data_IF_010755318200
#
_entry.id   IF_010755318200
#
_cell.length_a   1.000
_cell.length_b   1.000
_cell.length_c   1.000
_cell.angle_alpha   90.00
_cell.angle_beta   90.00
_cell.angle_gamma   90.00
#
_symmetry.space_group_name_H-M   'P 1'
#
loop_
_entity.id
_entity.type
_entity.pdbx_description
1 polymer ?
#
# COMPACT_ATOMS: atom_id res chain seq x y z
N UNK A 1 -30.72 -7.22 10.12
CA UNK A 1 -30.41 -5.99 10.63
C UNK A 1 -28.71 -6.78 11.44
N UNK A 2 -27.84 -7.18 10.77
CA UNK A 2 -26.85 -7.26 11.44
C UNK A 2 -26.62 -6.13 12.53
N UNK A 3 -25.77 -6.28 13.80
CA UNK A 3 -26.18 -5.56 14.84
C UNK A 3 -25.10 -4.33 14.43
N UNK A 4 -25.61 -3.17 14.32
CA UNK A 4 -24.51 -1.95 14.50
C UNK A 4 -23.11 -2.60 15.10
N UNK A 5 -22.21 -2.02 14.23
CA UNK A 5 -20.44 -2.31 15.26
C UNK A 5 -20.61 -0.71 15.80
N UNK A 6 -20.35 -0.95 17.24
CA UNK A 6 -20.53 0.37 18.11
C UNK A 6 -19.42 0.88 17.60
N UNK A 7 -19.43 2.27 17.83
CA UNK A 7 -17.88 3.24 17.38
C UNK A 7 -17.02 2.57 18.08
N UNK A 8 -17.15 2.67 19.45
CA UNK A 8 -15.95 1.83 20.11
C UNK A 8 -15.33 0.92 19.91
N UNK A 9 -15.94 0.10 19.05
CA UNK A 9 -15.17 -1.06 18.60
C UNK A 9 -14.22 -0.68 17.17
N UNK A 10 -15.08 0.12 16.40
CA UNK A 10 -13.74 0.48 15.00
C UNK A 10 -12.86 1.16 15.43
N UNK A 11 -13.29 2.25 16.85
CA UNK A 11 -11.53 3.01 16.90
C UNK A 11 -10.77 1.99 17.73
N UNK A 12 -11.40 0.75 18.49
CA UNK A 12 -10.00 0.21 18.80
C UNK A 12 -9.43 -0.87 17.72
N UNK A 13 -10.62 -1.28 16.88
CA UNK A 13 -9.89 -2.03 15.44
C UNK A 13 -9.11 -1.01 14.58
N UNK A 14 -9.29 0.24 14.28
CA UNK A 14 -8.65 1.43 13.49
C UNK A 14 -6.92 1.64 14.11
N UNK A 15 -7.03 1.64 15.76
CA UNK A 15 -5.83 2.08 16.51
C UNK A 15 -4.65 0.56 16.75
N UNK A 16 -5.62 -0.36 17.01
CA UNK A 16 -4.77 -2.02 17.06
C UNK A 16 -4.28 -1.86 16.16
N UNK A 17 -5.05 -1.72 14.46
CA UNK A 17 -4.66 -2.04 12.93
C UNK A 17 -3.58 -0.99 12.90
N UNK A 18 -3.54 0.16 13.17
CA UNK A 18 -2.45 1.08 12.88
C UNK A 18 -1.21 0.97 13.65
N UNK A 19 -1.69 0.93 14.95
CA UNK A 19 -0.14 0.23 15.66
C UNK A 19 0.37 -1.03 15.39
N UNK A 20 -0.09 -2.35 15.14
CA UNK A 20 0.31 -3.25 14.31
C UNK A 20 1.37 -3.12 13.03
N UNK A 21 0.54 -2.58 12.25
CA UNK A 21 1.43 -2.09 10.90
C UNK A 21 2.67 -1.35 11.03
N UNK A 22 2.46 -0.27 12.18
CA UNK A 22 3.59 0.43 11.89
C UNK A 22 5.10 -0.09 12.50
N UNK A 23 4.41 -1.08 13.64
CA UNK A 23 5.45 -2.10 13.80
C UNK A 23 6.19 -2.93 12.84
N UNK A 24 5.65 -3.31 11.95
CA UNK A 24 5.85 -4.14 10.82
C UNK A 24 6.47 -3.05 9.47
N UNK A 25 6.53 -2.01 9.60
CA UNK A 25 7.39 -1.00 8.98
C UNK A 25 6.22 -0.75 7.57
N UNK A 26 5.14 -0.74 7.93
CA UNK A 26 3.92 -0.42 7.01
C UNK A 26 3.53 0.93 7.77
N UNK A 27 4.13 2.03 7.37
CA UNK A 27 4.07 3.21 8.06
C UNK A 27 2.47 4.57 7.02
N UNK A 28 1.94 3.81 6.02
CA UNK A 28 0.82 4.44 5.35
C UNK A 28 0.12 3.65 5.91
N UNK A 29 -1.50 4.14 6.48
CA UNK A 29 -2.25 3.48 6.74
C UNK A 29 -3.74 4.20 6.29
N UNK A 30 -4.04 4.23 5.00
CA UNK A 30 -5.33 5.16 4.35
C UNK A 30 -6.34 4.68 4.37
N UNK A 31 -7.47 5.28 4.67
CA UNK A 31 -8.59 5.12 4.74
C UNK A 31 -9.67 5.33 3.39
N UNK A 32 -10.78 4.95 3.18
CA UNK A 32 -11.53 5.31 2.16
C UNK A 32 -12.85 4.39 2.04
N UNK A 33 -14.18 5.12 1.07
CA UNK A 33 -14.89 4.09 0.38
C UNK A 33 -14.40 3.52 -0.31
N UNK A 34 -14.94 2.38 -0.25
CA UNK A 34 -15.20 0.69 -1.57
C UNK A 34 -15.86 1.89 -2.71
N UNK A 35 -16.82 2.52 -2.59
CA UNK A 35 -17.32 3.62 -3.32
C UNK A 35 -16.87 4.36 -4.39
N UNK A 36 -15.85 5.23 -3.65
CA UNK A 36 -14.94 6.26 -4.10
C UNK A 36 -14.45 5.66 -5.77
N UNK A 37 -14.28 4.56 -4.77
CA UNK A 37 -12.89 3.87 -6.51
C UNK A 37 -14.23 3.16 -7.38
N UNK A 38 -15.31 2.38 -7.00
CA UNK A 38 -16.16 1.77 -7.80
C UNK A 38 -17.06 2.25 -8.14
N UNK A 39 -17.29 3.65 -8.13
CA UNK A 39 -18.02 4.82 -9.04
C UNK A 39 -17.15 5.38 -10.78
N UNK A 40 -15.81 4.88 -10.63
CA UNK A 40 -14.84 5.45 -11.73
C UNK A 40 -15.63 4.39 -12.63
N UNK A 41 -14.90 4.38 -13.85
CA UNK A 41 -14.96 3.45 -15.37
C UNK A 41 -14.23 2.31 -14.64
N UNK A 42 -12.97 2.38 -13.91
CA UNK A 42 -12.04 1.11 -13.73
C UNK A 42 -12.95 0.17 -12.63
N UNK A 43 -13.22 1.20 -11.70
CA UNK A 43 -13.66 0.13 -10.86
C UNK A 43 -15.38 -0.35 -11.07
N UNK A 44 -15.81 0.05 -11.97
CA UNK A 44 -17.34 -0.52 -12.69
C UNK A 44 -17.19 -1.89 -12.87
N UNK A 45 -15.76 -1.83 -13.75
CA UNK A 45 -15.29 -3.09 -14.36
C UNK A 45 -14.14 -3.97 -13.47
N UNK A 46 -13.97 -3.86 -12.57
CA UNK A 46 -13.52 -5.09 -10.90
C UNK A 46 -13.66 -3.90 -9.90
N UNK A 47 -14.67 -4.23 -9.15
CA UNK A 47 -15.27 -3.50 -7.83
C UNK A 47 -14.70 -4.16 -6.93
N UNK A 48 -14.24 -3.29 -5.83
CA UNK A 48 -14.19 -3.27 -4.43
C UNK A 48 -15.60 -4.10 -3.78
N UNK A 49 -15.65 -4.70 -2.81
CA UNK A 49 -16.60 -5.36 -2.38
C UNK A 49 -17.45 -4.31 -1.46
N UNK A 50 -18.52 -3.98 -1.05
CA UNK A 50 -19.23 -2.93 -0.71
C UNK A 50 -20.23 -3.72 0.76
N UNK A 51 -20.53 -5.43 0.58
CA UNK A 51 -20.87 -5.74 2.27
C UNK A 51 -22.29 -5.10 2.31
N UNK A 52 -22.95 -4.40 1.62
CA UNK A 52 -24.37 -3.79 1.66
C UNK A 52 -24.27 -2.50 2.55
N UNK A 53 -22.66 -1.89 3.08
CA UNK A 53 -22.78 -0.53 2.87
C UNK A 53 -22.93 0.38 2.28
N UNK A 54 -22.94 1.83 3.04
CA UNK A 54 -22.98 2.71 1.96
C UNK A 54 -21.73 3.60 1.92
N UNK A 55 -21.25 3.21 2.62
CA UNK A 55 -19.51 3.57 2.84
C UNK A 55 -18.75 2.71 3.05
N UNK A 56 -18.63 2.10 2.72
CA UNK A 56 -17.89 0.55 3.12
C UNK A 56 -15.99 0.34 3.53
N UNK A 57 -15.32 0.92 4.25
CA UNK A 57 -14.43 1.09 5.04
C UNK A 57 -13.45 0.13 4.62
N UNK A 58 -12.47 0.68 3.26
CA UNK A 58 -11.35 0.16 2.83
C UNK A 58 -10.20 0.96 3.27
N UNK A 59 -8.92 0.09 3.46
CA UNK A 59 -7.80 0.61 4.03
C UNK A 59 -6.79 0.36 3.15
N UNK A 60 -6.16 1.23 2.87
CA UNK A 60 -5.23 1.19 1.85
C UNK A 60 -3.51 1.29 2.70
N UNK A 61 -2.82 0.17 2.79
CA UNK A 61 -1.65 -0.22 3.12
C UNK A 61 -0.46 0.11 2.43
N UNK A 62 0.32 0.75 2.55
CA UNK A 62 1.68 0.79 1.88
C UNK A 62 2.69 1.51 3.15
N UNK A 63 3.82 2.29 2.18
CA UNK A 63 5.13 1.61 3.17
C UNK A 63 6.04 2.58 2.60
N UNK A 64 6.89 3.25 3.09
CA UNK A 64 8.00 4.29 2.91
C UNK A 64 9.50 3.88 2.58
N UNK A 65 10.73 4.35 3.14
CA UNK A 65 11.92 3.97 3.33
C UNK A 65 12.08 3.14 4.83
N UNK A 66 10.90 3.45 5.40
CA UNK A 66 10.84 2.89 6.92
C UNK A 66 10.99 1.67 6.91
N UNK A 67 10.05 0.99 6.32
CA UNK A 67 10.17 -0.61 5.82
C UNK A 67 11.19 -1.60 5.81
N UNK A 68 12.49 -0.72 5.16
CA UNK A 68 13.30 -1.83 4.71
C UNK A 68 14.40 -2.61 5.78
N UNK A 69 14.25 -1.51 6.73
CA UNK A 69 15.52 -1.99 8.07
C UNK A 69 14.23 -2.96 9.07
N UNK A 70 12.94 -2.22 8.89
CA UNK A 70 11.70 -3.10 9.92
C UNK A 70 11.77 -4.69 9.39
N UNK A 71 11.92 -4.82 7.21
CA UNK A 71 11.52 -6.09 7.14
C UNK A 71 13.40 -6.80 7.27
N UNK A 72 14.21 -5.96 7.29
CA UNK A 72 15.45 -6.76 7.27
C UNK A 72 15.99 -7.58 8.77
N UNK A 73 15.66 -7.01 9.88
CA UNK A 73 15.64 -7.08 11.38
C UNK A 73 14.35 -8.47 11.49
N UNK A 74 13.90 -8.64 10.78
CA UNK A 74 12.87 -9.82 10.90
C UNK A 74 13.02 -10.77 9.40
N UNK A 75 14.06 -10.79 8.28
CA UNK A 75 14.37 -11.34 7.83
C UNK A 75 15.84 -12.35 8.15
N UNK A 76 15.16 -14.03 7.94
CA UNK A 76 15.89 -14.99 7.61
C UNK A 76 15.45 -16.17 6.68
N UNK A 77 16.47 -16.13 6.30
CA UNK A 77 16.52 -16.94 5.02
C UNK A 77 16.26 -18.85 5.04
N UNK A 78 17.10 -18.64 6.67
CA UNK A 78 16.56 -20.29 6.91
C UNK A 78 15.21 -19.96 6.99
N UNK A 79 13.92 -20.02 7.23
CA UNK A 79 12.91 -19.81 7.48
C UNK A 79 12.12 -19.77 6.05
N UNK A 80 12.55 -19.42 5.12
CA UNK A 80 11.48 -19.26 3.91
C UNK A 80 11.69 -20.96 3.27
N UNK A 81 11.09 -21.25 2.56
CA UNK A 81 10.40 -22.64 1.75
C UNK A 81 11.14 -21.66 0.15
N UNK A 82 11.27 -22.53 -0.73
CA UNK A 82 12.18 -22.17 -1.88
C UNK A 82 11.12 -22.09 -2.67
N UNK A 83 9.85 -21.52 -2.80
CA UNK A 83 8.74 -20.67 -3.18
C UNK A 83 9.03 -19.11 -2.58
N UNK A 84 9.04 -19.07 -1.32
CA UNK A 84 8.58 -17.68 -0.71
C UNK A 84 10.22 -17.22 -1.03
N UNK A 85 11.22 -17.98 -1.03
CA UNK A 85 12.61 -17.21 -1.22
C UNK A 85 12.97 -16.20 -2.52
N UNK A 86 11.69 -16.82 -3.69
CA UNK A 86 11.78 -15.92 -5.10
C UNK A 86 10.98 -14.43 -4.63
N UNK A 87 10.22 -14.31 -3.97
CA UNK A 87 9.75 -13.04 -3.40
C UNK A 87 9.51 -13.03 -1.87
N UNK A 88 10.65 -12.47 -0.94
CA UNK A 88 10.42 -12.59 0.31
C UNK A 88 9.53 -11.25 0.68
N UNK A 89 9.72 -9.89 0.38
CA UNK A 89 8.86 -9.05 0.60
C UNK A 89 7.78 -9.22 0.62
N UNK A 90 6.99 -9.95 -1.03
CA UNK A 90 5.81 -10.09 -0.94
C UNK A 90 5.29 -11.40 -0.24
N UNK A 91 5.60 -12.42 0.08
CA UNK A 91 5.43 -13.02 1.05
C UNK A 91 5.65 -12.81 2.45
N UNK A 92 6.49 -11.81 3.05
CA UNK A 92 6.10 -10.73 4.16
C UNK A 92 4.64 -9.97 4.28
N UNK A 93 4.61 -9.13 3.43
CA UNK A 93 3.80 -8.93 3.77
C UNK A 93 2.14 -9.71 3.48
N UNK A 94 1.83 -10.57 2.71
CA UNK A 94 1.16 -11.78 2.52
C UNK A 94 1.02 -12.40 4.17
N UNK A 95 2.16 -12.61 4.71
CA UNK A 95 2.29 -13.52 6.13
C UNK A 95 1.18 -12.39 7.24
N UNK A 96 1.88 -11.43 7.24
CA UNK A 96 1.77 -10.22 8.48
C UNK A 96 0.17 -9.48 8.16
N UNK A 97 0.09 -9.12 6.98
CA UNK A 97 -0.99 -7.87 7.43
C UNK A 97 -2.35 -8.77 7.21
N UNK A 98 -2.67 -9.98 6.87
CA UNK A 98 -3.78 -10.34 7.12
C UNK A 98 -3.67 -11.08 8.82
N UNK A 99 -2.55 -11.30 9.08
CA UNK A 99 -2.64 -11.93 10.76
C UNK A 99 -2.82 -10.70 11.64
N UNK A 100 -2.34 -9.57 11.23
CA UNK A 100 -2.68 -8.35 12.18
C UNK A 100 -4.02 -7.75 11.69
N UNK A 101 -4.81 -8.22 10.74
CA UNK A 101 -6.23 -7.60 10.28
C UNK A 101 -7.19 -8.59 11.16
N UNK A 102 -6.72 -9.78 11.76
CA UNK A 102 -7.74 -10.69 12.17
C UNK A 102 -7.39 -10.54 13.72
N UNK A 103 -6.50 -9.73 13.69
CA UNK A 103 -5.86 -9.62 15.67
C UNK A 103 -6.82 -8.39 16.14
N UNK A 104 -6.54 -7.56 15.26
CA UNK A 104 -7.15 -6.12 15.59
C UNK A 104 -8.43 -6.39 15.45
N UNK A 105 -9.09 -6.98 14.29
CA UNK A 105 -10.86 -7.11 14.42
C UNK A 105 -11.27 -8.23 15.69
N UNK A 106 -10.34 -8.89 16.58
CA UNK A 106 -10.43 -9.76 17.41
C UNK A 106 -10.66 -8.93 18.71
N UNK A 107 -9.18 -7.81 18.71
CA UNK A 107 -9.28 -6.96 20.20
C UNK A 107 -10.63 -5.94 20.28
N UNK A 108 -11.01 -5.56 19.00
CA UNK A 108 -12.00 -4.69 19.10
C UNK A 108 -13.71 -5.96 18.85
N UNK A 109 -13.55 -6.86 19.20
CA UNK A 109 -14.49 -7.27 19.52
C UNK A 109 -15.76 -7.85 18.48
N UNK A 110 -15.27 -7.54 17.19
CA UNK A 110 -15.58 -7.91 15.75
C UNK A 110 -15.19 -9.00 14.96
N UNK A 111 -14.70 -9.58 15.50
CA UNK A 111 -13.99 -11.08 14.84
C UNK A 111 -14.81 -11.91 16.12
N UNK A 112 -16.01 -12.52 15.77
CA UNK A 112 -16.16 -13.78 17.05
C UNK A 112 -16.34 -15.17 15.89
N UNK A 113 -15.31 -16.20 16.09
CA UNK A 113 -15.31 -17.10 15.28
C UNK A 113 -16.22 -18.42 16.19
N UNK A 114 -17.20 -18.57 15.76
CA UNK A 114 -17.75 -19.75 15.97
C UNK A 114 -17.26 -21.23 16.60
N UNK A 115 -17.77 -21.88 17.36
CA UNK A 115 -16.74 -23.18 17.73
C UNK A 115 -16.45 -23.91 16.91
N UNK A 116 -17.28 -24.05 15.49
CA UNK A 116 -17.13 -24.51 14.73
C UNK A 116 -16.43 -24.44 13.07
N UNK A 117 -15.27 -23.03 13.57
CA UNK A 117 -14.79 -21.99 12.44
C UNK A 117 -15.95 -21.43 11.37
N UNK A 118 -17.00 -21.81 11.39
CA UNK A 118 -17.96 -21.33 10.17
C UNK A 118 -18.61 -20.46 9.82
N UNK A 119 -18.58 -19.59 11.27
CA UNK A 119 -19.44 -18.20 11.11
C UNK A 119 -18.19 -17.17 11.67
N UNK A 120 -18.08 -15.90 11.15
CA UNK A 120 -17.48 -14.61 11.40
C UNK A 120 -18.57 -13.31 11.55
N UNK A 121 -18.01 -12.79 12.45
CA UNK A 121 -19.46 -11.61 13.06
C UNK A 121 -18.77 -10.44 11.96
N UNK A 122 -17.79 -10.33 11.54
CA UNK A 122 -17.31 -9.23 10.59
C UNK A 122 -16.64 -9.47 8.94
N UNK A 123 -16.95 -10.00 8.14
CA UNK A 123 -16.49 -10.25 6.71
C UNK A 123 -15.60 -8.85 6.63
N UNK A 124 -14.51 -9.45 5.75
CA UNK A 124 -13.04 -8.83 5.43
C UNK A 124 -12.54 -9.60 3.99
N UNK A 125 -11.96 -8.73 3.12
CA UNK A 125 -11.09 -9.18 2.33
C UNK A 125 -10.10 -8.38 2.62
N UNK A 126 -9.05 -9.05 1.77
CA UNK A 126 -7.30 -8.50 1.40
C UNK A 126 -7.07 -8.78 0.22
N UNK A 127 -6.46 -8.05 -0.46
CA UNK A 127 -5.93 -7.64 -1.79
C UNK A 127 -4.43 -7.33 -1.89
N UNK A 128 -3.99 -7.78 -2.31
CA UNK A 128 -2.18 -7.61 -2.28
C UNK A 128 -1.82 -6.92 -4.20
N UNK A 129 -0.78 -5.97 -4.09
CA UNK A 129 -0.83 -5.47 -4.96
C UNK A 129 0.04 -6.24 -6.41
N UNK A 130 0.74 -7.27 -5.47
CA UNK A 130 1.63 -8.04 -6.66
C UNK A 130 0.77 -9.74 -7.16
N UNK A 131 -0.66 -9.31 -6.58
CA UNK A 131 -1.58 -10.28 -6.59
C UNK A 131 -1.71 -10.45 -8.12
N UNK A 132 -1.27 -11.94 -9.00
CA UNK A 132 -2.09 -12.10 -9.90
C UNK A 132 -3.13 -13.05 -9.21
N UNK A 133 -4.20 -13.48 -9.96
CA UNK A 133 -4.86 -14.35 -9.56
C UNK A 133 -4.99 -15.98 -9.69
N UNK A 134 -4.30 -16.24 -8.93
CA UNK A 134 -4.35 -17.83 -8.42
C UNK A 134 -5.15 -17.82 -7.42
N UNK A 135 -6.69 -17.49 -7.23
CA UNK A 135 -7.52 -17.84 -7.15
C UNK A 135 -7.57 -19.02 -5.83
N UNK A 136 -6.87 -19.61 -4.11
CA UNK A 136 -7.84 -20.78 -3.51
C UNK A 136 -9.13 -20.39 -4.31
N UNK A 137 -9.98 -21.95 -4.71
CA UNK A 137 -11.18 -21.83 -4.53
C UNK A 137 -12.22 -20.86 -3.94
N UNK A 138 -13.11 -20.27 -3.55
CA UNK A 138 -14.27 -19.69 -3.28
C UNK A 138 -14.07 -20.37 -1.81
N UNK A 139 -13.86 -20.17 -0.09
CA UNK A 139 -14.04 -20.77 0.51
C UNK A 139 -12.13 -21.46 0.90
N UNK A 140 -11.13 -21.68 0.22
CA UNK A 140 -10.30 -21.93 0.80
C UNK A 140 -9.19 -20.60 1.27
N UNK A 141 -9.02 -20.68 2.66
CA UNK A 141 -7.94 -20.47 3.23
C UNK A 141 -6.32 -20.39 2.81
N UNK A 142 -5.64 -19.66 2.92
CA UNK A 142 -4.18 -19.65 3.05
C UNK A 142 -3.57 -21.18 4.02
N UNK A 143 -3.16 -21.78 3.42
CA UNK A 143 -2.54 -23.20 3.99
C UNK A 143 -2.14 -22.95 5.52
N UNK A 144 -2.71 -23.28 6.40
CA UNK A 144 -2.37 -23.42 7.38
C UNK A 144 -3.51 -21.70 8.37
N UNK A 145 -4.19 -21.43 7.86
CA UNK A 145 -4.93 -20.19 8.37
C UNK A 145 -6.30 -20.64 8.90
N UNK A 146 -7.19 -20.90 9.71
CA UNK A 146 -8.15 -21.02 10.32
C UNK A 146 -9.11 -20.45 9.55
N UNK A 147 -10.88 -20.47 9.50
CA UNK A 147 -11.76 -20.02 8.59
C UNK A 147 -11.99 -18.96 9.26
N UNK A 148 -11.59 -17.55 9.11
CA UNK A 148 -11.14 -16.46 9.41
C UNK A 148 -12.79 -15.37 8.67
N UNK A 149 -13.64 -15.70 7.97
CA UNK A 149 -14.35 -14.91 7.53
C UNK A 149 -13.92 -14.06 6.26
N UNK A 150 -12.33 -14.61 5.82
CA UNK A 150 -12.05 -14.20 4.48
C UNK A 150 -12.89 -14.06 2.87
N UNK A 151 -13.30 -13.37 2.47
CA UNK A 151 -13.64 -13.03 0.99
C UNK A 151 -12.25 -12.76 0.44
N UNK A 152 -12.34 -13.54 -0.53
CA UNK A 152 -11.42 -13.73 -1.60
C UNK A 152 -11.25 -12.27 -2.70
N UNK A 153 -10.76 -11.54 -2.81
CA UNK A 153 -10.23 -10.52 -3.73
C UNK A 153 -10.73 -10.44 -4.81
N UNK A 154 -10.96 -9.49 -6.03
CA UNK A 154 -11.79 -9.67 -6.75
C UNK A 154 -11.00 -10.04 -8.00
N UNK A 155 -11.70 -11.49 -9.16
CA UNK A 155 -10.83 -12.48 -9.83
C UNK A 155 -9.90 -11.73 -10.86
N UNK A 156 -9.93 -10.03 -11.12
CA UNK A 156 -8.87 -9.78 -11.75
C UNK A 156 -8.32 -8.69 -11.25
N UNK A 157 -6.80 -8.74 -11.81
CA UNK A 157 -5.85 -8.09 -11.27
C UNK A 157 -6.31 -6.55 -10.55
N UNK A 158 -6.31 -6.07 -9.73
CA UNK A 158 -6.88 -5.00 -9.47
C UNK A 158 -5.87 -3.53 -9.59
N UNK A 159 -5.82 -2.77 -9.90
CA UNK A 159 -4.97 -1.77 -10.81
C UNK A 159 -5.07 -0.79 -9.36
N UNK A 160 -4.05 -1.33 -8.35
CA UNK A 160 -3.86 -0.52 -6.95
C UNK A 160 -3.26 0.63 -7.32
N UNK A 161 -2.95 1.17 -8.55
CA UNK A 161 -2.35 3.03 -8.86
C UNK A 161 -3.47 3.29 -8.81
N UNK A 162 -4.71 3.16 -9.22
CA UNK A 162 -5.85 3.65 -9.70
C UNK A 162 -6.55 3.92 -8.34
N UNK A 163 -7.02 2.69 -7.83
CA UNK A 163 -7.50 2.52 -6.07
C UNK A 163 -6.63 4.05 -5.46
N UNK A 164 -4.97 3.59 -5.37
CA UNK A 164 -4.53 4.87 -4.66
C UNK A 164 -4.85 6.18 -5.23
N UNK A 165 -5.19 6.63 -6.63
CA UNK A 165 -5.53 8.02 -7.05
C UNK A 165 -6.94 8.00 -6.38
N UNK A 166 -7.47 7.20 -6.65
CA UNK A 166 -9.47 7.88 -6.48
C UNK A 166 -9.47 7.60 -4.86
N UNK A 167 -8.82 6.93 -3.93
CA UNK A 167 -8.59 6.98 -2.34
C UNK A 167 -7.83 8.16 -2.15
N UNK A 168 -7.52 8.75 -3.04
CA UNK A 168 -6.91 10.52 -2.57
C UNK A 168 -5.41 9.69 -1.91
N UNK A 169 -4.98 8.34 -1.89
CA UNK A 169 -3.54 8.29 -1.17
C UNK A 169 -2.34 9.19 -2.20
N UNK A 170 -2.60 9.03 -3.57
CA UNK A 170 -1.35 9.36 -4.20
C UNK A 170 -1.97 9.53 -5.58
N UNK A 171 -1.24 10.30 -6.60
CA UNK A 171 -1.52 10.92 -7.81
C UNK A 171 -1.10 9.71 -8.54
N UNK A 172 -2.17 9.13 -9.06
CA UNK A 172 -1.07 8.12 -10.81
C UNK A 172 -1.18 9.21 -11.65
N UNK A 173 0.06 9.13 -12.26
CA UNK A 173 0.50 9.70 -12.94
C UNK A 173 0.20 9.36 -14.74
N UNK A 174 -0.67 9.59 -15.37
CA UNK A 174 -0.62 9.17 -16.80
C UNK A 174 0.89 8.92 -17.74
N UNK A 175 1.16 9.91 -17.53
CA UNK A 175 2.80 10.19 -18.52
C UNK A 175 3.78 9.11 -18.11
N UNK A 176 4.13 9.19 -16.84
CA UNK A 176 5.33 8.20 -15.74
C UNK A 176 4.41 6.68 -15.45
N UNK A 177 3.37 6.75 -15.73
CA UNK A 177 2.52 5.33 -14.68
C UNK A 177 3.35 5.25 -13.43
N UNK A 178 3.48 6.02 -12.58
CA UNK A 178 4.17 6.02 -11.27
C UNK A 178 2.84 6.95 -10.41
N UNK A 179 2.77 6.37 -9.11
CA UNK A 179 1.98 6.71 -8.31
C UNK A 179 2.88 8.30 -7.49
N UNK A 180 2.33 9.33 -7.28
CA UNK A 180 2.79 10.33 -6.47
C UNK A 180 2.35 10.72 -5.59
N UNK A 181 2.82 10.16 -4.03
CA UNK A 181 1.99 10.67 -2.68
C UNK A 181 2.76 12.15 -2.67
N UNK A 182 2.09 13.05 -1.76
CA UNK A 182 2.03 14.37 -1.82
C UNK A 182 3.19 14.67 -0.88
N UNK A 183 3.36 13.99 0.02
CA UNK A 183 4.51 13.92 0.91
C UNK A 183 5.69 13.26 0.72
N UNK A 184 5.93 11.90 0.03
CA UNK A 184 7.03 10.76 -0.17
C UNK A 184 7.49 11.24 -1.36
N UNK A 185 6.63 11.83 -2.52
CA UNK A 185 6.93 11.46 -3.96
C UNK A 185 6.87 10.23 -4.28
N UNK A 186 7.31 9.62 -5.58
CA UNK A 186 7.12 8.46 -6.07
C UNK A 186 7.75 7.00 -5.28
N UNK A 187 8.31 7.92 -4.07
CA UNK A 187 9.18 6.75 -3.15
C UNK A 187 8.15 6.12 -1.81
N UNK A 188 7.12 5.50 -2.24
CA UNK A 188 6.10 4.36 -1.36
C UNK A 188 6.33 3.19 -2.42
N UNK A 189 6.29 2.27 -1.71
CA UNK A 189 5.67 1.00 -2.19
C UNK A 189 4.39 1.00 -1.81
N UNK A 190 3.21 0.59 -2.88
CA UNK A 190 1.92 -0.16 -2.12
C UNK A 190 1.68 -1.44 -2.21
N UNK A 191 0.75 -1.85 -1.34
CA UNK A 191 1.29 -3.35 -0.57
C UNK A 191 -0.21 -4.39 -0.60
N UNK A 192 -1.35 -3.54 -0.14
CA UNK A 192 -2.31 -4.25 0.16
C UNK A 192 -3.65 -3.51 0.51
N UNK A 193 -4.53 -3.97 0.19
CA UNK A 193 -5.77 -2.95 0.54
C UNK A 193 -6.63 -4.28 1.63
N UNK A 194 -6.77 -3.70 2.28
CA UNK A 194 -7.92 -4.27 3.55
C UNK A 194 -9.87 -4.07 3.62
N UNK A 195 -10.59 -4.44 3.23
CA UNK A 195 -11.76 -4.41 2.82
C UNK A 195 -12.33 -4.67 3.96
N UNK A 196 -13.36 -4.01 4.82
CA UNK A 196 -13.99 -4.40 6.21
C UNK A 196 -15.51 -4.31 5.99
N UNK A 197 -16.25 -5.23 6.52
CA UNK A 197 -18.06 -4.48 6.16
C UNK A 197 -18.39 -3.98 8.23
N UNK A 198 -17.79 -2.53 7.27
CA UNK A 198 -17.82 -1.11 8.33
C UNK A 198 -18.16 -0.13 7.70
N UNK A 199 -18.70 0.98 8.19
CA UNK A 199 -19.10 1.99 7.41
C UNK A 199 -17.82 2.98 7.95
N UNK A 200 -17.24 3.74 6.54
CA UNK A 200 -16.38 4.51 6.82
C UNK A 200 -17.21 5.71 6.76
N UNK A 201 -16.47 6.93 8.28
CA UNK A 201 -16.49 8.14 8.31
C UNK A 201 -15.36 8.87 7.78
N UNK A 202 -15.71 9.65 6.77
CA UNK A 202 -14.14 10.71 6.60
C UNK A 202 -13.85 11.22 7.57
N UNK A 203 -14.93 11.74 8.61
CA UNK A 203 -14.21 12.65 9.44
C UNK A 203 -13.72 12.01 10.70
N UNK A 204 -14.52 11.24 11.04
CA UNK A 204 -13.97 10.29 11.96
C UNK A 204 -12.31 9.49 11.82
N UNK A 205 -12.73 8.53 11.08
CA UNK A 205 -11.41 7.57 10.56
C UNK A 205 -10.55 8.37 9.98
N UNK A 206 -10.28 8.65 8.80
CA UNK A 206 -9.31 10.30 9.08
C UNK A 206 -8.43 10.67 10.25
N UNK A 207 -9.44 10.97 11.01
CA UNK A 207 -8.45 12.02 12.23
C UNK A 207 -8.15 10.93 12.72
N UNK A 208 -8.15 9.91 13.29
CA UNK A 208 -7.56 8.60 13.83
C UNK A 208 -6.61 8.34 13.25
N UNK A 209 -6.61 8.15 11.66
CA UNK A 209 -5.31 7.56 11.63
C UNK A 209 -4.81 8.17 10.40
N UNK A 210 -4.79 9.47 11.43
CA UNK A 210 -4.12 10.79 11.04
C UNK A 210 -2.33 11.08 10.87
N UNK A 211 -1.36 10.45 10.47
CA UNK A 211 0.21 10.38 10.85
C UNK A 211 0.55 11.18 11.57
N UNK A 212 1.04 11.08 12.89
CA UNK A 212 1.37 12.18 13.79
C UNK A 212 2.50 11.84 14.06
N UNK A 213 3.64 12.83 14.62
CA UNK A 213 4.49 12.43 15.58
C UNK A 213 4.93 10.99 16.46
N UNK A 214 3.40 10.89 17.07
CA UNK A 214 3.47 9.91 18.21
C UNK A 214 3.35 8.69 17.41
N UNK A 215 2.36 8.40 16.31
CA UNK A 215 2.44 7.20 15.77
C UNK A 215 3.18 7.22 14.17
N UNK A 216 3.71 8.40 13.51
CA UNK A 216 4.56 7.88 12.61
C UNK A 216 3.72 7.21 11.03
N UNK A 217 2.74 6.88 11.27
CA UNK A 217 2.08 5.97 10.69
C UNK A 217 0.65 6.49 10.41
N UNK A 218 0.00 6.22 9.53
CA UNK A 218 -1.06 6.65 9.07
C UNK A 218 -1.45 7.37 7.58
N UNK A 219 -2.68 8.35 7.48
CA UNK A 219 -2.96 8.81 6.72
C UNK A 219 -2.33 10.42 6.80
N UNK A 220 -2.28 10.78 5.38
CA UNK A 220 -1.87 11.96 5.42
C UNK A 220 -2.56 13.34 4.91
N UNK A 221 -4.16 12.96 4.86
CA UNK A 221 -5.01 13.57 4.10
C UNK A 221 -6.32 13.23 5.19
N UNK A 222 -7.25 14.13 5.47
CA UNK A 222 -8.44 14.01 5.97
C UNK A 222 -9.67 14.12 5.37
N UNK A 223 -9.45 13.85 4.21
CA UNK A 223 -10.87 14.33 2.83
C UNK A 223 -11.02 12.69 2.08
N UNK A 224 -9.59 11.89 1.99
CA UNK A 224 -9.79 11.43 1.33
C UNK A 224 -10.42 10.74 -0.30
N UNK A 225 -9.90 12.00 -0.70
CA UNK A 225 -10.55 12.27 -1.97
C UNK A 225 -9.80 12.24 -3.36
N UNK A 226 -9.43 11.96 -4.38
CA UNK A 226 -9.01 11.78 -5.63
C UNK A 226 -8.09 13.22 -5.60
N UNK A 227 -6.87 13.13 -5.76
CA UNK A 227 -6.00 13.90 -5.86
C UNK A 227 -6.18 14.75 -7.73
N UNK A 228 -6.33 15.81 -7.31
CA UNK A 228 -7.12 16.72 -8.98
C UNK A 228 -5.75 16.91 -9.92
N UNK A 229 -4.29 17.10 -9.34
CA UNK A 229 -3.69 17.12 -10.20
C UNK A 229 -1.87 16.46 -9.20
N UNK A 230 -0.57 16.08 -10.19
CA UNK A 230 0.41 16.15 -9.80
C UNK A 230 0.82 16.86 -8.51
N UNK A 231 1.41 16.23 -7.49
CA UNK A 231 1.46 17.27 -6.64
C UNK A 231 3.01 17.40 -7.20
N UNK A 232 3.71 16.91 -7.65
CA UNK A 232 5.09 17.31 -8.13
C UNK A 232 5.34 18.53 -8.39
N UNK A 233 4.02 19.54 -9.30
CA UNK A 233 3.57 20.21 -10.03
C UNK A 233 3.47 21.42 -9.67
N UNK A 234 2.75 21.02 -8.03
CA UNK A 234 2.38 22.28 -6.97
C UNK A 234 2.85 23.61 -7.69
N UNK A 235 4.53 23.83 -7.08
CA UNK A 235 4.83 25.01 -7.42
C UNK A 235 5.29 25.25 -8.30
N UNK A 236 5.34 24.46 -9.84
CA UNK A 236 5.32 25.04 -11.11
C UNK A 236 4.15 25.67 -11.39
N UNK A 237 2.64 25.26 -11.32
CA UNK A 237 2.24 25.71 -11.42
C UNK A 237 1.36 27.21 -10.60
N UNK A 238 2.13 27.44 -9.64
CA UNK A 238 2.17 28.99 -8.92
C UNK A 238 3.07 30.04 -9.57
N UNK A 239 3.58 29.38 -10.68
CA UNK A 239 4.72 30.58 -11.42
C UNK A 239 3.62 31.48 -12.73
N UNK A 240 3.62 32.40 -13.29
CA UNK A 240 3.50 32.96 -14.24
C UNK A 240 2.97 32.36 -15.52
N UNK A 241 3.77 31.57 -15.65
CA UNK A 241 3.61 30.64 -16.91
C UNK A 241 3.75 29.13 -16.64
N UNK A 242 2.86 28.87 -15.55
CA UNK A 242 3.03 27.63 -14.77
C UNK A 242 2.42 26.24 -15.57
N UNK A 243 1.33 26.79 -16.13
CA UNK A 243 0.73 25.65 -17.41
C UNK A 243 1.58 24.68 -18.52
N UNK A 244 2.29 26.39 -19.10
CA UNK A 244 3.15 25.83 -19.41
C UNK A 244 4.71 25.18 -19.73
N UNK A 245 4.84 25.57 -18.04
CA UNK A 245 5.99 24.63 -17.42
C UNK A 245 5.28 23.48 -17.02
N UNK A 246 4.57 23.25 -16.65
CA UNK A 246 4.33 21.99 -16.38
C UNK A 246 3.92 20.83 -17.61
N UNK A 247 3.76 21.54 -18.81
CA UNK A 247 3.04 20.66 -19.82
C UNK A 247 4.39 20.45 -20.76
N UNK A 248 5.43 21.63 -20.36
CA UNK A 248 7.30 21.33 -20.98
C UNK A 248 7.24 20.02 -20.06
N UNK A 249 7.64 19.97 -18.51
CA UNK A 249 7.71 18.88 -17.95
C UNK A 249 7.04 17.60 -18.21
N UNK A 250 6.06 17.76 -18.67
CA UNK A 250 5.34 15.75 -18.75
C UNK A 250 5.92 15.63 -20.08
N UNK A 251 6.33 16.76 -21.54
CA UNK A 251 7.02 16.21 -22.35
C UNK A 251 8.25 15.95 -21.81
N UNK A 252 9.16 16.14 -21.24
CA UNK A 252 10.53 15.96 -20.59
C UNK A 252 10.46 14.42 -20.24
N UNK A 253 9.07 14.02 -19.21
CA UNK A 253 8.20 12.89 -18.72
C UNK A 253 8.58 11.81 -19.58
N UNK A 254 7.62 12.12 -20.78
CA UNK A 254 7.81 11.19 -21.32
C UNK A 254 8.72 10.73 -22.43
N UNK A 255 9.50 11.63 -23.10
CA UNK A 255 10.38 11.73 -24.23
C UNK A 255 11.52 10.63 -23.31
N UNK A 256 11.81 10.65 -22.10
CA UNK A 256 12.38 9.70 -20.96
C UNK A 256 11.98 8.60 -20.76
N UNK A 257 10.44 8.14 -20.69
CA UNK A 257 9.60 6.82 -20.75
C UNK A 257 10.17 6.68 -22.09
N UNK A 258 9.51 7.15 -23.10
CA UNK A 258 9.84 6.36 -24.32
C UNK A 258 11.27 5.68 -24.80
N UNK A 259 12.17 6.40 -24.39
CA UNK A 259 13.59 6.56 -24.30
C UNK A 259 13.55 4.83 -23.90
N UNK A 260 13.55 4.75 -22.22
CA UNK A 260 13.83 3.31 -21.58
C UNK A 260 12.76 2.65 -21.99
N UNK A 261 11.49 2.49 -22.64
CA UNK A 261 10.52 1.89 -23.17
C UNK A 261 11.09 0.96 -24.19
N UNK A 262 11.96 1.67 -25.32
CA UNK A 262 12.43 1.70 -26.91
C UNK A 262 13.42 0.54 -26.17
N UNK A 263 14.59 0.79 -25.60
CA UNK A 263 15.20 -0.41 -24.92
C UNK A 263 15.05 -1.16 -24.50
N UNK A 264 13.84 -1.44 -23.72
CA UNK A 264 13.32 -2.83 -22.49
C UNK A 264 14.11 -2.48 -21.26
N UNK A 265 13.56 -3.44 -20.08
CA UNK A 265 14.15 -3.72 -19.11
C UNK A 265 15.05 -4.93 -18.91
N UNK A 266 16.40 -4.37 -18.65
CA UNK A 266 17.16 -5.14 -18.21
C UNK A 266 17.68 -4.51 -16.61
N UNK A 267 18.14 -6.14 -15.81
CA UNK A 267 18.30 -5.71 -14.43
C UNK A 267 19.80 -5.16 -14.14
N UNK A 268 20.98 -4.87 -15.52
CA UNK A 268 21.62 -4.22 -15.22
C UNK A 268 21.85 -2.36 -15.60
N UNK A 269 20.77 -2.27 -15.90
CA UNK A 269 20.37 -0.83 -16.38
C UNK A 269 19.65 -0.15 -15.06
N UNK A 270 19.16 -0.45 -14.08
CA UNK A 270 18.44 0.05 -12.98
C UNK A 270 18.45 1.22 -12.77
N UNK A 271 19.53 1.54 -12.87
CA UNK A 271 19.74 2.87 -12.10
C UNK A 271 19.45 4.07 -13.13
N UNK A 272 19.15 3.74 -14.28
CA UNK A 272 18.76 4.52 -15.29
C UNK A 272 16.82 4.68 -15.72
N UNK A 273 16.31 3.93 -14.78
CA UNK A 273 14.94 3.75 -13.67
C UNK A 273 14.79 4.76 -12.62
N UNK A 274 15.58 4.36 -12.37
CA UNK A 274 15.72 5.52 -10.87
C UNK A 274 16.12 7.13 -11.25
N UNK A 275 16.50 7.55 -12.03
CA UNK A 275 16.97 8.62 -12.87
C UNK A 275 15.66 9.28 -13.39
N UNK A 276 15.10 8.29 -13.82
CA UNK A 276 13.65 8.34 -14.76
C UNK A 276 12.79 8.83 -13.18
N UNK A 277 12.83 7.67 -12.02
CA UNK A 277 11.64 8.13 -11.37
C UNK A 277 12.17 9.42 -10.35
N UNK A 278 13.31 10.01 -10.51
CA UNK A 278 14.11 11.22 -9.92
C UNK A 278 13.51 12.51 -11.26
N UNK A 279 13.26 12.10 -12.15
CA UNK A 279 13.05 13.25 -13.33
C UNK A 279 11.54 13.66 -13.24
N UNK A 280 10.37 12.55 -12.31
CA UNK A 280 9.66 12.73 -12.12
C UNK A 280 9.20 13.83 -10.71
N UNK A 281 10.12 14.00 -10.23
CA UNK A 281 9.93 14.47 -8.86
C UNK A 281 10.98 15.75 -9.05
N UNK A 282 11.85 16.27 -9.96
CA UNK A 282 12.64 17.02 -9.99
C UNK A 282 12.35 18.55 -9.77
N UNK A 283 11.00 19.01 -9.26
CA UNK A 283 10.34 20.12 -9.00
C UNK A 283 10.20 20.11 -7.41
N UNK A 284 10.33 18.94 -6.84
CA UNK A 284 10.38 18.55 -4.97
C UNK A 284 11.54 18.00 -4.60
N UNK A 285 12.64 19.03 -4.35
CA UNK A 285 14.07 18.59 -3.68
C UNK A 285 13.84 18.11 -2.63
N UNK A 286 12.75 18.39 -1.56
CA UNK A 286 12.55 17.42 -0.55
C UNK A 286 12.46 16.40 -0.55
N UNK A 287 11.37 15.73 -1.48
CA UNK A 287 11.44 14.32 -1.65
C UNK A 287 12.81 13.59 -1.78
N UNK A 288 14.06 14.07 -2.23
CA UNK A 288 14.70 14.04 -2.26
C UNK A 288 15.53 12.35 -0.69
N UNK A 289 14.97 13.45 0.73
CA UNK A 289 14.98 13.01 1.34
C UNK A 289 13.94 11.81 1.64
N UNK A 290 13.15 11.15 0.85
CA UNK A 290 12.16 10.20 0.98
C UNK A 290 13.05 8.93 0.34
N UNK A 291 14.07 9.15 -0.53
CA UNK A 291 14.42 8.28 -1.11
C UNK A 291 14.82 7.17 -0.32
N UNK A 292 14.79 5.80 -0.95
CA UNK A 292 15.29 4.55 -0.77
C UNK A 292 17.19 4.57 -0.56
N UNK A 293 16.88 3.50 0.39
CA UNK A 293 18.28 3.36 0.33
C UNK A 293 19.17 2.46 -0.71
N UNK A 294 20.07 3.00 -1.23
CA UNK A 294 20.79 2.07 -2.18
C UNK A 294 20.44 0.66 -1.83
N UNK A 295 20.51 -0.38 -0.80
CA UNK A 295 20.54 -1.61 -0.61
C UNK A 295 18.76 -1.88 -1.40
N UNK A 296 18.02 -1.10 -0.77
CA UNK A 296 16.53 -1.11 -1.32
C UNK A 296 16.21 -1.13 -2.58
N UNK A 297 16.47 -0.17 -3.13
CA UNK A 297 16.73 0.62 -4.33
C UNK A 297 17.13 -0.96 -5.18
N UNK A 298 18.51 -1.23 -5.11
CA UNK A 298 19.08 -2.62 -5.88
C UNK A 298 17.83 -3.47 -5.53
N UNK A 299 17.45 -3.63 -4.50
CA UNK A 299 16.31 -4.95 -4.75
C UNK A 299 15.22 -4.85 -5.40
N UNK A 300 14.69 -3.55 -5.36
CA UNK A 300 13.07 -3.61 -5.66
C UNK A 300 13.35 -3.17 -7.87
N UNK A 301 14.77 -3.41 -7.95
CA UNK A 301 14.84 -3.24 -9.46
C UNK A 301 15.70 -4.85 -9.70
N UNK A 302 16.54 -5.10 -8.94
CA UNK A 302 16.91 -6.43 -9.59
C UNK A 302 16.31 -7.72 -8.78
N UNK A 303 15.82 -7.54 -7.87
CA UNK A 303 15.35 -8.76 -6.94
C UNK A 303 16.27 -9.78 -6.66
N UNK A 304 17.36 -9.36 -6.00
CA UNK A 304 18.56 -10.39 -5.63
C UNK A 304 18.90 -10.80 -4.18
N UNK A 305 17.20 -11.38 -3.97
CA UNK A 305 16.95 -12.09 -2.55
C UNK A 305 18.49 -12.67 -2.08
N UNK A 306 19.18 -13.24 -2.64
CA UNK A 306 20.54 -14.06 -2.52
C UNK A 306 21.62 -12.93 -1.53
N UNK A 307 21.74 -11.60 -1.72
CA UNK A 307 22.24 -10.09 -1.29
C UNK A 307 21.12 -9.98 0.50
N UNK A 308 19.97 -10.20 0.17
CA UNK A 308 19.22 -10.05 1.67
C UNK A 308 19.47 -10.36 3.16
N UNK A 309 19.89 -11.39 3.34
CA UNK A 309 21.02 -12.29 4.58
C UNK A 309 22.10 -11.34 4.62
N UNK A 310 22.96 -11.15 3.78
CA UNK A 310 24.46 -10.39 3.87
C UNK A 310 23.13 -9.23 4.61
N UNK A 311 22.74 -8.14 3.84
CA UNK A 311 22.22 -6.60 4.52
C UNK A 311 21.49 -7.10 5.58
N UNK A 312 20.89 -7.76 6.01
CA UNK A 312 20.07 -8.28 7.08
C UNK A 312 20.92 -8.59 9.00
N UNK A 313 22.41 -8.72 7.91
CA UNK A 313 23.62 -9.29 9.33
C UNK A 313 23.95 -7.95 9.37
N UNK A 314 24.39 -7.50 8.45
CA UNK A 314 25.09 -5.93 8.30
C UNK A 314 24.34 -5.05 9.13
N UNK A 315 23.03 -5.11 9.19
CA UNK A 315 21.62 -4.03 9.76
C UNK A 315 22.41 -4.65 11.57
N UNK A 316 21.90 -5.85 12.22
CA UNK A 316 21.81 -6.67 13.16
C UNK A 316 22.90 -5.98 13.99
N UNK A 317 24.40 -6.40 13.13
CA UNK A 317 25.80 -6.20 14.00
C UNK A 317 25.97 -4.69 13.76
N UNK A 318 25.27 -3.69 13.01
CA UNK A 318 25.30 -1.87 13.56
C UNK A 318 24.36 -1.82 14.40
N UNK A 319 23.54 -2.36 15.14
CA UNK A 319 22.71 -2.46 16.17
C UNK A 319 23.27 -2.91 16.96
N UNK A 320 24.02 -3.77 17.36
CA UNK A 320 25.19 -4.12 18.79
C UNK A 320 26.13 -3.32 18.82
N UNK A 321 26.70 -2.62 18.05
CA UNK A 321 27.57 -2.12 18.05
C UNK A 321 27.52 0.30 18.92
#
# INVERSE_FOLDING_TARGET
MAPLCKPEQKEVFLASLQASLGRLGFDIVHPFAAQSYNETEVGKTNPLPEFSQRSTLSIYIANTKTFWEVFLRQYDSTKLTAVEAKDPIDHYCEHHIPKVTVQALQDAGLLVIDQNMTKTSTPFTVAFSHYKPSVPAPGSCPEGSPDTGFVPPPEKVLRFQQVAHFSGLAFFNPVSYLSMHPTYGPWTGLRALIVVDLEYDPSQDNAQLFASEASRCGTTTLDSTALPSNPAFALLRQQPDGEALVKDRERIIQEKWDALLARGYENRDWREWIDFRKTTAIDRPDWQAWQYSEQQILYHYTKCADRLQGWADELRERERT
#
